data_IF_428558353236
#
_entry.id   IF_428558353236
#
_cell.length_a   1.000
_cell.length_b   1.000
_cell.length_c   1.000
_cell.angle_alpha   90.00
_cell.angle_beta   90.00
_cell.angle_gamma   90.00
#
_symmetry.space_group_name_H-M   'P 1'
#
loop_
_entity.id
_entity.type
_entity.pdbx_description
1 polymer ?
#
# COMPACT_ATOMS: atom_id res chain seq x y z
N UNK A 1 -31.17 -9.00 -7.36
CA UNK A 1 -29.86 -9.19 -8.18
C UNK A 1 -29.20 -7.27 -7.88
N UNK A 2 -28.08 -7.15 -6.96
CA UNK A 2 -28.08 -5.74 -6.73
C UNK A 2 -27.01 -5.81 -7.44
N UNK A 3 -26.58 -4.37 -8.82
CA UNK A 3 -25.84 -3.85 -9.25
C UNK A 3 -24.38 -3.87 -8.75
N UNK A 4 -23.19 -4.43 -8.78
CA UNK A 4 -22.15 -4.83 -8.91
C UNK A 4 -21.15 -4.05 -9.76
N UNK A 5 -22.22 -3.51 -10.85
CA UNK A 5 -21.45 -2.60 -11.99
C UNK A 5 -20.92 -1.01 -11.38
N UNK A 6 -19.92 -1.08 -10.61
CA UNK A 6 -19.03 0.04 -10.59
C UNK A 6 -18.38 0.50 -9.07
N UNK A 7 -18.00 -1.36 -8.09
CA UNK A 7 -16.94 -0.55 -7.34
C UNK A 7 -15.75 -1.02 -8.39
N UNK A 8 -15.42 0.43 -7.70
CA UNK A 8 -13.79 0.15 -8.59
C UNK A 8 -12.78 -0.99 -7.69
N UNK A 9 -11.57 -1.14 -8.46
CA UNK A 9 -10.81 -2.18 -7.73
C UNK A 9 -10.35 -1.46 -6.70
N UNK A 10 -10.84 -2.61 -5.40
CA UNK A 10 -9.95 -1.90 -4.23
C UNK A 10 -8.76 -2.87 -3.91
N UNK A 11 -7.56 -2.33 -3.79
CA UNK A 11 -6.10 -3.46 -2.88
C UNK A 11 -6.44 -3.72 -1.30
N UNK A 12 -5.99 -4.57 -1.01
CA UNK A 12 -5.56 -4.61 0.31
C UNK A 12 -4.78 -4.03 1.17
N UNK A 13 -5.82 -3.73 2.27
CA UNK A 13 -4.97 -2.67 3.28
C UNK A 13 -4.33 -3.06 4.17
N UNK A 14 -4.47 -5.15 4.14
CA UNK A 14 -4.06 -5.43 5.89
C UNK A 14 -5.09 -5.29 6.86
N UNK A 15 -6.46 -4.68 6.65
CA UNK A 15 -7.13 -4.65 7.53
C UNK A 15 -8.66 -5.51 7.54
N UNK A 16 -8.73 -5.90 6.42
CA UNK A 16 -9.55 -6.48 5.71
C UNK A 16 -9.92 -8.14 5.57
N UNK A 17 -10.73 -8.46 5.44
CA UNK A 17 -10.55 -10.80 5.55
C UNK A 17 -9.91 -10.85 4.69
N UNK A 18 -9.57 -12.18 4.70
CA UNK A 18 -8.75 -13.00 4.03
C UNK A 18 -9.35 -12.86 2.84
N UNK A 19 -8.82 -13.05 1.25
CA UNK A 19 -9.19 -12.89 -0.09
C UNK A 19 -9.74 -14.71 0.37
N UNK A 20 -10.79 -14.93 -0.30
CA UNK A 20 -11.68 -15.82 -0.47
C UNK A 20 -11.64 -16.45 -1.85
N UNK A 21 -11.22 -15.69 -3.16
CA UNK A 21 -10.98 -16.43 -4.28
C UNK A 21 -9.59 -16.53 -4.20
N UNK A 22 -9.04 -17.51 -5.68
CA UNK A 22 -7.33 -18.01 -5.88
C UNK A 22 -6.74 -16.53 -5.89
N UNK A 23 -5.33 -17.08 -5.83
CA UNK A 23 -4.22 -16.17 -5.74
C UNK A 23 -4.32 -15.37 -7.03
N UNK A 24 -4.27 -16.16 -8.26
CA UNK A 24 -3.74 -16.39 -9.56
C UNK A 24 -5.02 -15.26 -10.21
N UNK A 25 -6.34 -15.60 -9.41
CA UNK A 25 -7.38 -14.63 -9.84
C UNK A 25 -7.04 -13.39 -9.39
N UNK A 26 -7.02 -13.26 -7.70
CA UNK A 26 -6.04 -12.04 -7.44
C UNK A 26 -5.34 -11.10 -7.84
N UNK A 27 -4.47 -12.01 -8.15
CA UNK A 27 -2.92 -11.27 -8.90
C UNK A 27 -3.21 -10.63 -10.13
N UNK A 28 -4.47 -11.35 -10.84
CA UNK A 28 -5.06 -11.23 -12.50
C UNK A 28 -4.95 -9.55 -12.25
N UNK A 29 -6.13 -9.64 -11.22
CA UNK A 29 -7.10 -7.61 -11.00
C UNK A 29 -6.16 -6.97 -10.60
N UNK A 30 -4.97 -7.11 -9.53
CA UNK A 30 -4.04 -6.53 -9.05
C UNK A 30 -3.12 -5.75 -9.88
N UNK A 31 -2.69 -6.72 -10.95
CA UNK A 31 -1.90 -6.62 -11.92
C UNK A 31 -2.34 -5.52 -13.42
N UNK A 32 -4.04 -5.79 -13.57
CA UNK A 32 -5.31 -4.58 -14.16
C UNK A 32 -4.58 -3.63 -13.98
N UNK A 33 -5.70 -3.31 -12.76
CA UNK A 33 -5.18 -2.53 -11.92
C UNK A 33 -4.23 -1.44 -11.95
N UNK A 34 -2.88 -1.74 -11.63
CA UNK A 34 -1.60 -1.27 -11.12
C UNK A 34 -1.19 -1.05 -12.84
N UNK A 35 -1.40 -1.55 -14.07
CA UNK A 35 -1.38 -1.00 -14.94
C UNK A 35 -2.17 -0.43 -15.64
N UNK A 36 -3.34 0.20 -15.09
CA UNK A 36 -4.10 1.23 -15.44
C UNK A 36 -3.93 2.68 -14.49
N UNK A 37 -3.26 2.53 -13.26
CA UNK A 37 -2.54 3.59 -12.36
C UNK A 37 -1.25 3.95 -12.74
N UNK A 38 -0.51 2.97 -13.65
CA UNK A 38 0.92 3.87 -14.16
C UNK A 38 0.72 4.20 -15.56
N UNK A 39 -0.29 4.06 -16.57
CA UNK A 39 -1.42 3.87 -17.39
C UNK A 39 -1.67 5.91 -17.32
N UNK A 40 -2.23 6.34 -16.01
CA UNK A 40 -3.17 7.59 -15.45
C UNK A 40 -1.95 8.30 -15.57
N UNK A 41 -0.79 7.71 -14.71
CA UNK A 41 0.59 8.50 -14.91
C UNK A 41 0.97 8.85 -15.83
N UNK A 42 1.09 8.14 -16.70
CA UNK A 42 1.58 8.68 -18.22
C UNK A 42 0.80 9.56 -18.83
N UNK A 43 -0.93 9.31 -18.48
CA UNK A 43 -1.34 10.40 -19.13
C UNK A 43 -1.57 11.72 -18.85
N UNK A 44 -1.52 11.95 -17.60
CA UNK A 44 -1.59 12.77 -16.74
C UNK A 44 -0.73 13.32 -15.34
N UNK A 45 0.46 12.85 -15.61
CA UNK A 45 2.19 13.14 -14.81
C UNK A 45 2.14 14.64 -15.95
N UNK A 46 3.01 15.36 -15.36
CA UNK A 46 3.16 16.92 -15.23
C UNK A 46 4.05 16.95 -16.76
N UNK A 47 4.16 16.13 -17.25
CA UNK A 47 5.55 16.32 -18.34
C UNK A 47 6.94 16.12 -18.13
N UNK A 48 7.01 16.27 -16.86
CA UNK A 48 8.42 16.17 -15.76
C UNK A 48 8.95 14.95 -16.13
N UNK A 49 8.04 13.82 -15.57
CA UNK A 49 8.61 12.50 -15.77
C UNK A 49 7.88 11.96 -16.64
N UNK A 50 9.13 11.61 -17.81
CA UNK A 50 8.44 10.59 -18.74
C UNK A 50 8.92 8.85 -18.49
N UNK A 51 8.99 9.08 -16.98
CA UNK A 51 8.63 7.42 -16.43
C UNK A 51 7.30 7.50 -15.37
N UNK A 52 6.69 6.72 -15.81
CA UNK A 52 5.23 6.68 -15.14
C UNK A 52 5.92 6.04 -13.19
N UNK A 53 6.70 5.81 -13.08
CA UNK A 53 7.33 5.16 -12.04
C UNK A 53 8.10 6.42 -11.10
N UNK A 54 8.23 7.46 -11.90
CA UNK A 54 9.19 8.19 -11.25
C UNK A 54 8.83 9.37 -10.01
N UNK A 55 7.01 9.30 -10.22
CA UNK A 55 6.50 10.24 -8.79
C UNK A 55 4.97 9.50 -8.94
N UNK A 56 4.47 9.66 -7.70
CA UNK A 56 2.56 9.82 -7.48
C UNK A 56 2.36 10.91 -8.29
N UNK A 57 1.08 10.63 -9.08
CA UNK A 57 0.31 11.40 -9.94
C UNK A 57 -0.25 12.73 -8.32
N UNK A 58 -1.33 13.62 -8.57
CA UNK A 58 -1.42 14.54 -7.59
C UNK A 58 -3.30 13.69 -7.22
N UNK A 59 -3.79 13.12 -8.17
CA UNK A 59 -5.06 12.55 -7.26
C UNK A 59 -4.54 10.85 -6.22
N UNK A 60 -3.55 10.24 -6.76
CA UNK A 60 -2.95 9.68 -5.79
C UNK A 60 -2.58 10.16 -4.25
N UNK A 61 -2.53 11.29 -4.35
CA UNK A 61 -2.01 11.73 -2.78
C UNK A 61 -3.39 12.52 -2.12
N UNK A 62 -4.73 12.51 -3.07
CA UNK A 62 -5.81 12.57 -2.36
C UNK A 62 -6.46 11.37 -1.58
N UNK A 63 -5.98 10.24 -2.02
CA UNK A 63 -6.19 8.53 -1.64
C UNK A 63 -4.52 8.15 -1.38
N UNK A 64 -3.95 8.14 -0.60
CA UNK A 64 -2.38 7.60 -0.41
C UNK A 64 -2.72 6.72 0.13
N UNK A 65 -3.28 6.11 1.03
CA UNK A 65 -3.62 4.40 1.47
C UNK A 65 -3.56 3.51 0.41
N UNK A 66 -5.22 3.80 -0.77
CA UNK A 66 -5.48 3.26 -1.54
C UNK A 66 -3.96 2.98 -2.50
N UNK A 67 -3.18 4.26 -3.05
CA UNK A 67 -2.01 3.94 -3.43
C UNK A 67 -0.75 3.37 -3.00
N UNK A 68 -0.89 3.28 -1.85
CA UNK A 68 0.16 2.93 -1.79
C UNK A 68 0.14 0.69 -1.12
N UNK A 69 -1.28 0.78 -1.04
CA UNK A 69 -1.17 -0.46 -0.89
C UNK A 69 -1.50 -0.85 -2.23
N UNK A 70 -1.79 -0.75 -3.04
CA UNK A 70 -1.89 -1.31 -4.64
C UNK A 70 -0.08 -1.33 -4.94
N UNK A 71 0.37 -0.47 -5.01
CA UNK A 71 1.87 -1.01 -4.88
C UNK A 71 2.30 -1.80 -4.07
N UNK A 72 1.96 -2.09 -3.04
CA UNK A 72 2.36 -3.11 -2.01
C UNK A 72 1.96 -4.71 -2.73
N UNK A 73 0.82 -4.63 -2.55
CA UNK A 73 0.17 -5.97 -3.56
C UNK A 73 0.70 -6.10 -4.96
N UNK A 74 0.99 -4.97 -5.47
CA UNK A 74 1.74 -5.36 -6.94
C UNK A 74 2.78 -6.11 -6.89
N UNK A 75 3.28 -5.31 -6.05
CA UNK A 75 4.90 -6.20 -5.55
C UNK A 75 5.02 -7.74 -5.27
N UNK A 76 3.62 -8.19 -5.07
CA UNK A 76 3.03 -9.54 -4.14
C UNK A 76 3.84 -9.64 -2.94
N UNK A 77 3.60 -8.45 -1.85
CA UNK A 77 4.05 -8.26 -0.72
C UNK A 77 2.51 -9.15 -0.46
N UNK A 78 2.34 -9.52 0.81
CA UNK A 78 0.81 -10.15 1.64
C UNK A 78 0.67 -9.53 2.23
N UNK A 79 -0.62 -9.04 2.02
CA UNK A 79 -1.10 -8.40 3.13
C UNK A 79 -1.59 -8.71 4.28
N UNK A 80 -1.23 -8.45 5.64
CA UNK A 80 -2.01 -8.81 6.41
C UNK A 80 -3.75 -8.83 6.43
N UNK A 81 -4.52 -9.66 7.30
CA UNK A 81 -5.70 -9.91 7.26
C UNK A 81 -6.72 -10.17 8.57
N UNK A 82 -7.71 -9.65 8.81
CA UNK A 82 -8.60 -9.93 9.96
C UNK A 82 -9.42 -10.38 9.95
N UNK A 83 -9.87 -11.75 11.01
CA UNK A 83 -11.79 -12.10 11.13
C UNK A 83 -12.46 -11.02 11.17
N UNK A 84 -13.70 -11.52 11.09
CA UNK A 84 -15.35 -11.30 11.53
C UNK A 84 -14.99 -10.95 12.87
N UNK A 85 -14.30 -11.00 13.62
CA UNK A 85 -14.16 -10.37 15.06
C UNK A 85 -12.89 -9.56 15.20
N UNK A 86 -12.57 -9.28 14.35
CA UNK A 86 -11.20 -8.28 13.89
C UNK A 86 -9.88 -8.71 14.41
N UNK A 87 -9.78 -10.35 14.81
CA UNK A 87 -8.39 -10.76 15.08
C UNK A 87 -8.10 -10.98 13.78
N UNK A 88 -6.34 -10.92 13.97
CA UNK A 88 -5.62 -10.70 13.25
C UNK A 88 -5.37 -12.71 12.93
N UNK A 89 -5.34 -12.89 11.55
CA UNK A 89 -5.55 -14.03 10.71
C UNK A 89 -4.04 -14.38 9.79
N UNK A 90 -4.00 -13.59 9.45
CA UNK A 90 -2.63 -13.57 8.55
C UNK A 90 -1.47 -12.64 8.72
N UNK A 91 0.05 -13.20 8.83
CA UNK A 91 0.81 -11.99 8.49
C UNK A 91 1.00 -10.93 7.67
N UNK A 92 1.18 -9.80 7.39
CA UNK A 92 1.81 -9.11 6.12
C UNK A 92 1.74 -7.20 6.41
N UNK A 93 1.47 -6.66 5.16
CA UNK A 93 1.49 -5.39 5.54
C UNK A 93 0.79 -5.15 5.99
N UNK A 94 0.30 -4.04 6.68
CA UNK A 94 -0.57 -3.06 7.09
C UNK A 94 -0.79 -1.75 6.34
N UNK A 95 -1.92 -1.31 5.98
CA UNK A 95 -1.34 0.59 5.62
C UNK A 95 -2.78 1.32 5.79
N UNK A 96 -2.33 2.18 6.69
CA UNK A 96 -3.56 2.70 7.44
C UNK A 96 -2.32 4.47 6.95
N UNK A 97 -3.48 5.47 7.27
CA UNK A 97 -3.75 6.69 7.15
C UNK A 97 -2.04 7.05 8.80
N UNK A 98 -1.55 7.76 8.30
CA UNK A 98 -0.28 8.11 9.47
C UNK A 98 -1.29 9.15 10.00
N UNK A 99 -0.11 9.95 11.02
CA UNK A 99 -0.05 10.70 12.03
C UNK A 99 -0.37 11.80 11.53
N UNK A 100 0.34 12.28 10.29
CA UNK A 100 0.59 13.25 9.78
C UNK A 100 -0.28 13.80 8.54
N UNK A 101 -1.01 14.84 7.83
CA UNK A 101 -1.61 15.29 7.00
C UNK A 101 -1.01 14.19 5.81
N UNK A 102 -1.96 13.52 5.14
CA UNK A 102 -0.94 12.80 3.47
C UNK A 102 -0.35 12.21 3.80
N UNK A 103 0.51 11.52 5.22
CA UNK A 103 1.02 10.57 4.88
C UNK A 103 0.40 9.10 5.39
N UNK A 104 1.23 8.02 4.94
CA UNK A 104 0.59 6.58 4.77
C UNK A 104 1.81 5.62 6.27
N UNK A 105 1.33 5.30 6.99
CA UNK A 105 1.70 4.71 8.05
C UNK A 105 1.55 2.75 7.33
N UNK A 106 2.79 2.11 7.19
CA UNK A 106 3.07 0.89 6.39
C UNK A 106 3.78 0.04 7.99
N UNK A 107 2.87 -0.58 8.36
CA UNK A 107 3.27 -2.02 9.81
C UNK A 107 3.30 -3.42 9.12
N UNK A 108 4.60 -4.14 10.01
CA UNK A 108 3.97 -5.73 9.70
C UNK A 108 3.40 -6.14 10.79
N UNK A 109 2.18 -7.07 10.18
CA UNK A 109 1.63 -7.20 12.20
C UNK A 109 0.78 -8.83 11.28
N UNK A 110 0.69 -9.75 12.30
CA UNK A 110 0.37 -10.63 12.00
C UNK A 110 -0.67 -11.15 13.86
N UNK A 111 -0.84 -12.52 13.39
CA UNK A 111 -1.17 -13.23 14.80
C UNK A 111 -0.33 -13.20 15.85
N UNK A 112 -1.02 -13.04 17.33
CA UNK A 112 -0.10 -13.39 17.89
C UNK A 112 0.56 -15.13 17.67
N UNK A 113 1.86 -15.31 18.01
CA UNK A 113 2.61 -16.51 17.63
C UNK A 113 3.34 -16.74 16.46
N UNK A 114 2.38 -15.34 15.19
CA UNK A 114 3.06 -16.21 13.81
C UNK A 114 4.54 -15.38 13.71
N UNK A 115 5.25 -15.28 14.31
CA UNK A 115 6.73 -15.08 13.92
C UNK A 115 6.72 -13.33 13.77
N UNK A 116 5.38 -12.47 13.20
CA UNK A 116 5.36 -11.56 12.50
C UNK A 116 6.28 -10.34 13.05
N UNK A 117 6.77 -10.74 14.28
CA UNK A 117 7.86 -9.74 15.43
C UNK A 117 9.31 -9.37 14.70
N UNK A 118 9.63 -10.83 14.15
CA UNK A 118 10.66 -11.36 14.14
C UNK A 118 11.03 -10.80 12.25
N UNK A 119 10.05 -11.19 11.83
CA UNK A 119 10.31 -10.72 9.97
C UNK A 119 9.76 -9.15 9.45
N UNK A 120 9.57 -8.85 11.10
CA UNK A 120 9.67 -7.19 10.63
C UNK A 120 10.35 -6.12 9.57
N UNK A 121 11.30 -6.61 10.14
CA UNK A 121 12.64 -5.24 9.54
C UNK A 121 12.74 -5.35 8.05
N UNK A 122 13.24 -7.03 7.62
CA UNK A 122 13.04 -7.94 6.23
C UNK A 122 12.07 -7.30 5.18
N UNK A 123 10.76 -8.08 6.10
CA UNK A 123 9.52 -7.40 5.46
C UNK A 123 9.43 -5.91 5.05
N UNK A 124 9.50 -4.77 6.11
CA UNK A 124 9.17 -3.57 5.76
C UNK A 124 10.71 -2.70 4.75
N UNK A 125 11.77 -3.38 4.91
CA UNK A 125 12.18 -2.88 4.37
C UNK A 125 12.24 -3.48 2.27
N UNK A 126 11.49 -4.79 1.89
CA UNK A 126 11.43 -5.32 0.77
C UNK A 126 10.16 -4.21 0.80
N UNK A 127 9.40 -3.48 1.62
CA UNK A 127 7.97 -2.56 0.64
C UNK A 127 8.67 -1.30 1.09
N UNK A 128 9.49 -0.80 1.42
CA UNK A 128 10.43 0.95 1.12
C UNK A 128 11.12 0.59 -0.42
N UNK A 129 11.40 -0.75 -0.53
CA UNK A 129 12.12 -0.79 -1.92
C UNK A 129 11.27 -0.25 -2.87
N UNK A 130 9.81 -0.95 -2.91
CA UNK A 130 9.07 -1.18 -3.99
C UNK A 130 8.37 0.57 -3.99
N UNK A 131 8.33 0.85 -2.68
CA UNK A 131 7.45 2.15 -2.67
C UNK A 131 8.52 3.34 -3.49
N UNK A 132 9.81 3.02 -2.97
CA UNK A 132 11.00 4.22 -3.44
C UNK A 132 10.42 4.36 -4.95
N UNK A 133 10.58 3.27 -5.31
CA UNK A 133 11.01 2.40 -7.09
C UNK A 133 9.98 3.43 -7.66
N UNK A 134 8.91 3.58 -6.89
CA UNK A 134 7.01 4.36 -6.78
C UNK A 134 7.20 5.62 -6.78
N UNK A 135 8.04 6.52 -6.46
CA UNK A 135 8.51 8.24 -6.47
C UNK A 135 8.06 8.81 -4.78
N UNK A 136 8.20 7.37 -3.60
CA UNK A 136 7.18 7.72 -2.31
C UNK A 136 8.77 7.65 -1.72
N UNK A 137 8.75 9.13 -0.73
CA UNK A 137 9.55 9.57 0.23
C UNK A 137 9.15 8.44 1.42
N UNK A 138 10.43 7.51 1.61
CA UNK A 138 9.90 6.59 3.18
C UNK A 138 10.91 6.64 4.00
N UNK A 139 10.42 6.39 5.02
CA UNK A 139 10.89 6.81 6.77
C UNK A 139 10.96 5.96 7.41
N UNK A 140 12.39 5.56 8.05
CA UNK A 140 11.89 4.20 8.78
C UNK A 140 11.45 4.10 10.51
N UNK A 141 10.54 4.28 10.82
CA UNK A 141 10.98 4.85 12.51
C UNK A 141 10.58 3.74 13.47
N UNK A 142 10.72 3.65 14.99
CA UNK A 142 10.23 3.33 16.05
C UNK A 142 9.24 3.14 16.38
N UNK A 143 8.04 2.59 16.58
CA UNK A 143 6.92 3.17 17.16
C UNK A 143 7.22 2.35 19.02
N UNK A 144 5.65 2.14 19.60
CA UNK A 144 5.62 1.69 20.82
C UNK A 144 5.99 0.58 20.88
N UNK A 145 6.33 -0.13 21.91
CA UNK A 145 6.95 -1.33 21.97
C UNK A 145 7.82 -1.59 21.13
N UNK A 146 8.62 -0.65 20.81
CA UNK A 146 9.93 -0.87 19.62
C UNK A 146 9.40 -1.19 18.70
N UNK A 147 7.98 -1.55 18.01
CA UNK A 147 7.75 -2.24 16.79
C UNK A 147 8.02 -0.69 15.72
N UNK A 148 8.87 -1.25 14.51
CA UNK A 148 9.08 -0.62 13.36
C UNK A 148 7.94 -0.10 12.77
N UNK A 149 7.79 0.67 12.02
CA UNK A 149 6.87 0.96 10.59
C UNK A 149 7.67 2.05 9.54
N UNK A 150 7.04 2.01 8.62
CA UNK A 150 7.28 3.10 7.47
C UNK A 150 5.95 4.27 7.54
N UNK A 151 6.90 5.57 7.72
CA UNK A 151 6.22 6.20 7.59
C UNK A 151 6.30 6.78 5.64
N UNK A 152 5.40 6.75 5.15
CA UNK A 152 5.78 7.28 3.54
C UNK A 152 4.46 8.54 3.18
N UNK A 153 5.33 8.93 2.48
CA UNK A 153 4.98 10.64 2.12
C UNK A 153 4.98 10.83 0.91
N UNK A 154 4.21 11.92 0.46
CA UNK A 154 4.46 12.30 -1.17
C UNK A 154 5.82 12.92 -1.50
N UNK A 155 6.87 13.02 -2.33
CA UNK A 155 7.97 13.22 -3.06
C UNK A 155 8.10 14.66 -2.66
N UNK A 156 9.12 15.31 -1.78
CA UNK A 156 9.44 16.59 -1.41
C UNK A 156 9.57 17.43 -2.67
N UNK A 157 8.73 18.70 -2.72
CA UNK A 157 8.85 19.40 -3.25
C UNK A 157 7.58 19.39 -4.52
N UNK A 158 6.53 18.33 -3.80
CA UNK A 158 4.87 18.51 -4.30
C UNK A 158 4.64 19.56 -3.45
N UNK A 159 4.61 20.74 -3.09
CA UNK A 159 3.67 21.66 -2.77
C UNK A 159 2.12 21.89 -3.43
N UNK A 160 1.22 20.84 -2.49
CA UNK A 160 -0.02 20.82 -3.06
C UNK A 160 -0.87 20.45 -2.19
N UNK A 161 -1.43 21.21 -0.87
CA UNK A 161 -2.02 20.98 0.38
C UNK A 161 -1.91 22.13 1.28
N UNK A 162 -2.07 23.56 0.89
CA UNK A 162 -3.04 24.37 1.92
C UNK A 162 -4.64 24.56 1.51
#
# INVERSE_FOLDING_TARGET
MGSEEGAGFEPATGDGPPFTGTAEARAASVRTAFAGLLQIRRLTGDGRAGDPEAAPAPWELHQPVRAVALALESSGATPSAVDASGQRVSAGYRVRMGESAGTVRVEWAGPPGSGAAHHEEEALAACAEVLRRLGWTVLLYRGPRRRRYLEVEPPAGVTGVR
#
